data_IF_923917359457
#
_entry.id   IF_923917359457
#
_cell.length_a   1.000
_cell.length_b   1.000
_cell.length_c   1.000
_cell.angle_alpha   90.00
_cell.angle_beta   90.00
_cell.angle_gamma   90.00
#
_symmetry.space_group_name_H-M   'P 1'
#
loop_
_entity.id
_entity.type
_entity.pdbx_description
1 polymer ?
#
# COMPACT_ATOMS: atom_id res chain seq x y z
N UNK A 1 -5.16 -2.52 -22.31
CA UNK A 1 -4.51 -3.20 -20.90
C UNK A 1 -5.12 -2.96 -19.47
N UNK A 2 -6.12 -1.83 -19.63
CA UNK A 2 -7.44 -1.69 -18.28
C UNK A 2 -8.10 -2.88 -18.80
N UNK A 3 -8.61 -3.48 -19.52
CA UNK A 3 -9.44 -4.60 -19.60
C UNK A 3 -8.62 -5.93 -19.64
N UNK A 4 -7.74 -6.27 -19.91
CA UNK A 4 -7.32 -7.33 -20.00
C UNK A 4 -6.76 -7.51 -18.21
N UNK A 5 -6.14 -6.36 -17.36
CA UNK A 5 -6.21 -6.74 -15.92
C UNK A 5 -7.57 -6.87 -15.27
N UNK A 6 -8.78 -6.34 -15.70
CA UNK A 6 -10.38 -6.13 -15.25
C UNK A 6 -10.47 -8.48 -15.30
N UNK A 7 -9.82 -8.43 -16.84
CA UNK A 7 -10.78 -9.84 -17.11
C UNK A 7 -9.70 -10.99 -16.57
N UNK A 8 -8.56 -10.28 -16.17
CA UNK A 8 -7.40 -11.19 -15.41
C UNK A 8 -8.08 -11.23 -13.88
N UNK A 9 -8.37 -9.98 -12.97
CA UNK A 9 -9.29 -10.19 -11.94
C UNK A 9 -10.73 -10.74 -11.37
N UNK A 10 -11.21 -10.03 -12.45
CA UNK A 10 -12.80 -10.61 -12.34
C UNK A 10 -13.53 -11.38 -13.26
N UNK A 11 -12.33 -11.72 -14.26
CA UNK A 11 -13.00 -13.04 -15.25
C UNK A 11 -14.00 -11.95 -16.28
N UNK A 12 -14.33 -12.58 -17.43
CA UNK A 12 -14.43 -11.84 -18.74
C UNK A 12 -15.92 -11.79 -18.67
N UNK A 13 -16.86 -12.67 -17.99
CA UNK A 13 -18.57 -12.84 -18.01
C UNK A 13 -18.78 -11.63 -17.37
N UNK A 14 -18.13 -11.75 -16.00
CA UNK A 14 -18.28 -10.38 -14.75
C UNK A 14 -17.86 -9.01 -15.34
N UNK A 15 -17.24 -8.86 -15.98
CA UNK A 15 -16.69 -7.37 -16.62
C UNK A 15 -17.56 -6.95 -17.90
N UNK A 16 -18.10 -7.97 -18.57
CA UNK A 16 -18.72 -7.70 -19.46
C UNK A 16 -20.10 -7.62 -19.10
N UNK A 17 -20.54 -7.87 -18.15
CA UNK A 17 -21.78 -7.70 -17.25
C UNK A 17 -21.71 -5.54 -16.38
N UNK A 18 -20.50 -5.47 -16.52
CA UNK A 18 -20.41 -3.94 -16.12
C UNK A 18 -20.79 -2.64 -17.11
N UNK A 19 -21.05 -1.36 -16.40
CA UNK A 19 -21.51 -0.75 -17.89
C UNK A 19 -20.21 0.23 -17.85
N UNK A 20 -18.97 -0.59 -18.94
CA UNK A 20 -18.07 -0.21 -19.84
C UNK A 20 -18.65 1.29 -20.17
N UNK A 21 -19.30 2.05 -20.59
CA UNK A 21 -19.71 3.25 -21.20
C UNK A 21 -19.58 4.34 -20.16
N UNK A 22 -19.14 3.85 -19.03
CA UNK A 22 -19.34 4.65 -18.16
C UNK A 22 -17.77 5.29 -17.60
N UNK A 23 -16.55 4.27 -18.11
CA UNK A 23 -15.64 4.32 -18.05
C UNK A 23 -15.37 5.18 -19.29
N UNK A 24 -14.41 6.53 -19.15
CA UNK A 24 -13.73 7.14 -19.70
C UNK A 24 -11.90 7.46 -19.50
N UNK A 25 -11.43 7.17 -20.12
CA UNK A 25 -9.70 7.14 -20.49
C UNK A 25 -9.00 8.68 -20.75
N UNK A 26 -8.34 9.07 -19.60
CA UNK A 26 -7.81 10.32 -20.33
C UNK A 26 -6.40 9.55 -19.83
N UNK A 27 -5.56 10.08 -21.24
CA UNK A 27 -4.24 9.94 -21.04
C UNK A 27 -3.54 11.13 -20.25
N UNK A 28 -3.02 10.75 -19.40
CA UNK A 28 -2.14 12.64 -18.62
C UNK A 28 -1.08 11.78 -18.13
N UNK A 29 -0.08 12.80 -17.51
CA UNK A 29 1.00 12.22 -17.08
C UNK A 29 0.69 13.40 -15.21
N UNK A 30 0.80 12.74 -14.16
CA UNK A 30 0.92 13.62 -13.35
C UNK A 30 2.22 14.32 -12.74
N UNK A 31 3.49 14.02 -13.35
CA UNK A 31 4.49 15.08 -13.07
C UNK A 31 4.14 16.28 -14.08
N UNK A 32 3.04 16.24 -14.64
CA UNK A 32 3.21 17.90 -15.60
C UNK A 32 2.40 18.78 -15.25
N UNK A 33 2.41 20.02 -15.04
CA UNK A 33 1.59 21.18 -14.97
C UNK A 33 0.14 20.48 -15.60
N UNK A 34 -0.71 20.73 -14.90
CA UNK A 34 -2.01 20.43 -15.82
C UNK A 34 -2.02 18.79 -16.34
N UNK A 35 -1.70 18.05 -15.76
CA UNK A 35 -0.83 16.79 -16.39
C UNK A 35 -0.79 16.25 -17.54
N UNK A 36 -0.16 17.38 -18.24
CA UNK A 36 0.00 17.08 -19.81
C UNK A 36 -1.04 17.63 -20.49
N UNK A 37 -2.31 17.93 -20.03
CA UNK A 37 -3.57 18.11 -21.14
C UNK A 37 -3.17 19.70 -21.80
N UNK A 38 -4.18 19.82 -22.69
CA UNK A 38 -4.77 21.00 -23.04
C UNK A 38 -5.45 21.75 -21.91
N UNK A 39 -4.96 23.25 -21.94
CA UNK A 39 -6.37 24.42 -21.27
C UNK A 39 -7.87 23.45 -21.49
N UNK A 40 -8.09 23.28 -22.03
CA UNK A 40 -9.48 23.44 -22.40
C UNK A 40 -9.93 21.74 -21.84
N UNK A 41 -9.28 20.82 -21.90
CA UNK A 41 -8.96 19.59 -21.57
C UNK A 41 -9.16 19.44 -20.32
N UNK A 42 -7.78 20.64 -19.41
CA UNK A 42 -7.44 20.12 -17.87
C UNK A 42 -8.85 21.26 -17.23
N UNK A 43 -9.60 22.12 -17.83
CA UNK A 43 -10.53 22.89 -17.54
C UNK A 43 -12.01 22.21 -17.76
N UNK A 44 -11.97 21.40 -18.83
CA UNK A 44 -13.35 20.01 -18.52
C UNK A 44 -12.93 19.27 -17.76
N UNK A 45 -12.41 18.26 -17.51
CA UNK A 45 -11.69 17.50 -15.96
C UNK A 45 -12.44 18.34 -15.59
N UNK A 46 -12.12 19.41 -14.57
CA UNK A 46 -11.82 19.72 -13.39
C UNK A 46 -13.30 20.29 -13.31
N UNK A 47 -14.26 20.81 -14.11
CA UNK A 47 -15.61 20.78 -14.24
C UNK A 47 -16.53 19.90 -13.72
N UNK A 48 -15.96 18.46 -14.22
CA UNK A 48 -16.72 17.14 -13.94
C UNK A 48 -16.42 16.26 -13.22
N UNK A 49 -15.64 16.41 -12.32
CA UNK A 49 -14.82 15.81 -11.68
C UNK A 49 -15.16 16.00 -10.00
N UNK A 50 -15.73 14.85 -9.80
CA UNK A 50 -16.12 15.39 -7.79
C UNK A 50 -15.55 15.00 -7.07
N UNK A 51 -14.87 13.70 -7.08
CA UNK A 51 -14.03 12.95 -6.29
C UNK A 51 -12.71 12.10 -6.96
N UNK A 52 -11.35 12.66 -6.74
CA UNK A 52 -10.32 11.90 -6.65
C UNK A 52 -9.51 10.77 -6.11
N UNK A 53 -9.32 9.88 -6.50
CA UNK A 53 -8.36 8.60 -6.06
C UNK A 53 -6.95 8.77 -6.40
N UNK A 54 -6.35 9.09 -5.87
CA UNK A 54 -4.91 9.13 -6.18
C UNK A 54 -4.04 8.08 -5.72
N UNK A 55 -4.27 7.04 -6.20
CA UNK A 55 -3.55 5.77 -6.23
C UNK A 55 -2.25 5.55 -7.33
N UNK A 56 -2.13 6.03 -7.88
CA UNK A 56 -0.90 6.14 -8.78
C UNK A 56 0.18 6.64 -7.99
N UNK A 57 1.47 5.79 -7.83
CA UNK A 57 3.03 6.05 -7.48
C UNK A 57 3.84 5.33 -8.32
N UNK A 58 4.99 5.53 -8.16
CA UNK A 58 6.29 4.47 -8.50
C UNK A 58 6.28 3.83 -7.10
N UNK A 59 5.99 2.73 -7.01
CA UNK A 59 6.72 1.28 -6.20
C UNK A 59 7.61 0.51 -5.82
N UNK A 60 8.69 1.43 -6.38
CA UNK A 60 10.61 0.88 -6.33
C UNK A 60 11.00 0.78 -5.07
N UNK A 61 11.72 0.06 -4.93
CA UNK A 61 12.26 0.39 -3.38
C UNK A 61 13.69 1.03 -3.57
N UNK A 62 13.89 1.10 -4.88
CA UNK A 62 15.33 1.18 -5.36
C UNK A 62 15.06 2.03 -6.63
N UNK A 63 16.03 3.43 -6.95
CA UNK A 63 15.87 4.00 -7.89
C UNK A 63 16.56 5.63 -7.72
N UNK A 64 16.46 6.27 -8.44
CA UNK A 64 16.79 7.89 -8.65
C UNK A 64 16.01 8.94 -8.13
N UNK A 65 16.12 8.89 -6.64
CA UNK A 65 14.87 9.60 -5.42
C UNK A 65 14.40 11.14 -6.42
N UNK A 66 14.81 11.83 -7.58
CA UNK A 66 14.04 12.58 -8.04
C UNK A 66 13.30 12.36 -9.31
N UNK A 67 13.65 11.13 -9.48
CA UNK A 67 12.43 10.69 -10.09
C UNK A 67 11.16 10.31 -9.10
N UNK A 68 11.12 9.44 -8.44
CA UNK A 68 10.29 9.67 -7.43
C UNK A 68 9.48 10.46 -6.84
N UNK A 69 9.77 11.99 -6.57
CA UNK A 69 9.76 12.80 -6.20
C UNK A 69 8.44 13.82 -7.34
N UNK A 70 9.47 13.87 -8.39
CA UNK A 70 8.60 13.48 -9.74
C UNK A 70 6.80 13.39 -9.67
N UNK A 71 6.90 12.01 -9.32
CA UNK A 71 5.66 11.20 -9.68
C UNK A 71 5.26 11.23 -8.17
N UNK A 72 5.24 10.99 -6.99
CA UNK A 72 4.98 10.81 -5.87
C UNK A 72 4.17 12.18 -5.14
N UNK A 73 5.32 12.92 -5.51
CA UNK A 73 5.31 13.99 -4.57
C UNK A 73 4.32 15.74 -5.39
N UNK A 74 5.44 15.75 -6.44
CA UNK A 74 4.89 16.36 -7.28
C UNK A 74 3.90 16.43 -8.01
N UNK A 75 3.34 14.92 -8.60
CA UNK A 75 1.85 14.58 -8.50
C UNK A 75 0.80 14.81 -8.16
N UNK A 76 1.14 14.40 -6.58
CA UNK A 76 0.19 14.90 -5.51
C UNK A 76 0.04 16.57 -5.19
N UNK A 77 0.79 17.38 -5.07
CA UNK A 77 0.56 18.96 -5.50
C UNK A 77 -0.14 19.27 -6.68
N UNK A 78 0.25 18.07 -7.82
CA UNK A 78 -0.28 18.63 -8.91
C UNK A 78 -2.41 18.74 -8.80
N UNK A 79 -2.16 17.32 -8.19
CA UNK A 79 -3.61 17.12 -8.17
C UNK A 79 -4.26 17.53 -6.98
N UNK A 80 -3.76 18.17 -5.84
CA UNK A 80 -4.69 19.13 -5.00
C UNK A 80 -4.74 20.50 -5.48
N UNK A 81 -3.57 20.78 -6.42
CA UNK A 81 -4.10 22.03 -6.98
C UNK A 81 -5.51 21.73 -8.13
N UNK A 82 -5.34 20.66 -8.86
CA UNK A 82 -6.47 20.49 -9.35
C UNK A 82 -7.84 20.00 -8.46
N UNK A 83 -8.09 19.32 -7.61
CA UNK A 83 -8.69 19.58 -6.79
C UNK A 83 -9.43 21.24 -6.29
N UNK A 84 -8.68 21.94 -6.31
CA UNK A 84 -8.84 23.63 -5.94
C UNK A 84 -9.95 24.19 -7.21
N UNK A 85 -9.61 23.85 -8.71
CA UNK A 85 -10.27 23.84 -9.90
C UNK A 85 -11.00 23.42 -9.97
N UNK A 86 -12.58 24.73 -11.02
CA UNK A 86 -13.20 24.22 -11.38
C UNK A 86 -14.18 23.64 -10.57
N UNK A 87 -15.24 22.58 -10.13
CA UNK A 87 -16.25 22.73 -9.42
C UNK A 87 -15.31 21.34 -7.91
N UNK A 88 -15.57 22.22 -6.44
CA UNK A 88 -14.91 21.39 -5.43
C UNK A 88 -14.88 19.64 -5.62
N UNK A 89 -13.69 19.70 -4.95
CA UNK A 89 -13.28 17.59 -5.47
C UNK A 89 -12.63 17.43 -3.67
N UNK A 90 -13.93 15.99 -3.42
CA UNK A 90 -12.70 15.33 -2.39
C UNK A 90 -11.55 14.48 -2.68
N UNK A 91 -10.02 15.17 -2.42
CA UNK A 91 -8.70 14.11 -2.77
C UNK A 91 -8.77 12.88 -1.55
N UNK A 92 -8.65 11.85 -2.11
CA UNK A 92 -8.64 10.37 -1.58
C UNK A 92 -7.22 9.83 -2.01
N UNK A 93 -6.36 9.94 -0.61
CA UNK A 93 -4.98 9.97 -1.23
C UNK A 93 -4.91 8.56 -0.59
N UNK A 94 -4.20 7.36 -1.51
CA UNK A 94 -4.08 6.17 -1.15
C UNK A 94 -1.99 6.37 -0.74
N UNK A 95 -1.57 6.66 0.50
CA UNK A 95 -0.49 6.19 1.38
C UNK A 95 -0.09 4.87 1.55
N UNK A 96 0.66 4.96 2.82
CA UNK A 96 0.77 3.36 3.27
C UNK A 96 0.98 3.76 4.81
N UNK A 97 0.93 2.41 5.83
CA UNK A 97 1.12 2.44 6.96
C UNK A 97 3.03 2.33 7.25
N UNK A 98 3.49 2.40 6.15
CA UNK A 98 5.08 2.59 6.24
C UNK A 98 5.38 3.68 6.26
N UNK A 99 4.77 4.66 6.37
CA UNK A 99 4.89 5.58 6.64
C UNK A 99 5.00 6.60 8.25
N UNK A 100 4.76 5.65 9.33
CA UNK A 100 5.20 5.04 10.48
C UNK A 100 6.63 4.99 11.14
N UNK A 101 7.51 5.07 9.71
CA UNK A 101 8.34 4.52 10.19
C UNK A 101 8.49 2.98 11.15
N UNK A 102 10.46 3.21 11.85
CA UNK A 102 10.63 1.85 12.03
C UNK A 102 10.30 1.51 13.65
N UNK A 103 9.88 2.03 14.32
CA UNK A 103 9.69 2.38 15.57
C UNK A 103 8.43 3.70 16.19
N UNK A 104 7.41 3.26 16.85
CA UNK A 104 6.60 4.63 17.59
C UNK A 104 7.32 5.11 19.15
N UNK A 105 7.22 6.34 19.10
CA UNK A 105 8.52 6.40 20.31
C UNK A 105 7.09 7.25 21.78
N UNK A 106 6.79 5.89 21.91
CA UNK A 106 5.74 5.46 22.89
C UNK A 106 5.16 3.91 23.30
N UNK A 107 5.40 4.17 24.80
CA UNK A 107 5.65 2.80 25.65
C UNK A 107 4.99 1.74 24.62
N UNK A 108 3.83 1.84 23.94
CA UNK A 108 3.09 0.54 23.53
C UNK A 108 3.66 0.37 21.99
N UNK A 109 4.10 1.17 21.36
CA UNK A 109 4.69 1.00 19.85
C UNK A 109 3.68 0.96 19.20
N UNK A 110 3.18 2.36 19.20
CA UNK A 110 1.52 2.23 19.01
C UNK A 110 1.72 3.31 17.80
N UNK A 111 0.85 3.12 16.80
CA UNK A 111 0.80 4.47 15.24
C UNK A 111 -0.47 4.22 15.25
N UNK A 112 -1.60 5.56 15.37
CA UNK A 112 -2.90 6.30 15.35
C UNK A 112 -2.60 6.59 13.93
N UNK A 113 -4.50 6.97 13.72
CA UNK A 113 -4.52 7.36 12.58
C UNK A 113 -4.35 8.81 12.55
N UNK A 114 -4.20 9.25 14.00
CA UNK A 114 -4.18 10.89 14.26
C UNK A 114 -2.17 11.13 13.73
N UNK A 115 -1.40 10.39 14.11
CA UNK A 115 0.56 10.38 13.97
C UNK A 115 0.35 10.92 13.11
N UNK A 116 1.15 11.73 13.08
CA UNK A 116 2.44 12.07 11.84
C UNK A 116 3.71 12.55 12.43
N UNK A 117 4.58 11.62 12.03
CA UNK A 117 6.19 12.36 12.65
C UNK A 117 6.51 13.49 11.70
N UNK A 118 7.24 14.32 12.36
CA UNK A 118 7.69 15.31 11.78
C UNK A 118 9.08 15.43 11.03
N UNK A 119 9.77 14.30 11.23
CA UNK A 119 11.14 13.74 11.15
C UNK A 119 11.18 12.51 11.04
N UNK A 120 10.99 11.66 10.08
CA UNK A 120 11.51 10.11 9.88
C UNK A 120 12.50 9.88 9.35
N UNK A 121 13.08 8.93 10.00
CA UNK A 121 14.12 7.97 8.88
C UNK A 121 13.34 6.82 8.17
N UNK A 122 13.55 7.24 7.04
CA UNK A 122 12.70 6.48 5.77
C UNK A 122 13.62 5.29 5.64
N UNK A 123 12.82 4.12 5.32
CA UNK A 123 13.78 3.15 4.90
C UNK A 123 13.88 2.78 3.52
N UNK A 124 13.68 3.54 2.77
CA UNK A 124 13.72 3.24 1.10
C UNK A 124 12.94 4.28 0.44
N UNK A 125 13.74 4.34 -0.53
CA UNK A 125 12.86 6.17 -1.63
C UNK A 125 11.17 5.54 -2.01
N UNK A 126 10.99 5.05 -1.72
CA UNK A 126 9.10 5.12 -1.45
C UNK A 126 8.60 5.36 -0.58
N UNK A 127 8.69 4.77 0.40
CA UNK A 127 8.46 5.35 1.87
C UNK A 127 9.05 7.34 2.36
N UNK A 128 10.01 7.34 1.96
CA UNK A 128 10.13 8.47 1.85
C UNK A 128 9.54 9.61 0.87
N UNK A 129 9.16 9.23 -0.18
CA UNK A 129 7.85 9.97 -1.20
C UNK A 129 6.98 10.10 -0.99
N UNK A 130 6.29 8.65 -0.53
CA UNK A 130 4.63 8.75 0.39
C UNK A 130 4.70 9.79 1.50
N UNK A 131 5.92 9.73 2.34
CA UNK A 131 6.20 10.62 3.64
C UNK A 131 5.74 11.99 2.93
N UNK A 132 6.71 12.34 2.05
CA UNK A 132 6.74 13.69 1.58
C UNK A 132 5.25 14.21 1.22
N UNK A 133 5.08 13.09 0.49
CA UNK A 133 3.22 13.27 -0.40
C UNK A 133 2.44 13.68 0.69
N UNK A 134 2.43 12.84 1.71
CA UNK A 134 1.67 13.63 2.87
C UNK A 134 1.88 14.55 3.45
N UNK A 135 3.14 15.07 3.75
CA UNK A 135 3.69 16.18 4.77
C UNK A 135 2.73 17.47 3.65
N UNK A 136 2.81 17.06 2.36
CA UNK A 136 2.52 18.66 1.47
C UNK A 136 1.08 18.16 1.33
N UNK A 137 0.32 17.55 1.44
CA UNK A 137 -1.30 17.55 2.27
C UNK A 137 -1.98 17.88 3.29
N UNK A 138 -1.21 17.79 4.24
CA UNK A 138 -1.88 17.61 5.63
C UNK A 138 -2.00 18.98 5.65
N UNK A 139 -1.18 20.35 5.10
CA UNK A 139 -1.91 21.83 5.36
C UNK A 139 -3.33 22.28 5.09
N UNK A 140 -3.27 21.32 4.05
CA UNK A 140 -4.74 22.14 3.23
C UNK A 140 -6.01 20.93 4.06
N UNK A 141 -5.15 19.55 4.61
CA UNK A 141 -6.23 18.74 5.10
C UNK A 141 -6.61 19.35 6.70
N UNK A 142 -5.75 19.95 7.19
CA UNK A 142 -6.13 20.68 8.78
C UNK A 142 -6.71 22.06 8.07
N UNK A 143 -6.52 22.79 7.38
CA UNK A 143 -7.23 23.87 6.75
C UNK A 143 -9.13 23.44 6.58
N UNK A 144 -9.39 21.98 6.20
CA UNK A 144 -10.70 22.07 6.29
C UNK A 144 -11.12 21.60 4.71
N UNK A 145 -9.92 21.52 3.56
CA UNK A 145 -9.71 20.76 2.63
C UNK A 145 -10.53 19.51 2.36
N UNK A 146 -11.19 19.05 1.87
CA UNK A 146 -12.01 17.88 1.50
C UNK A 146 -11.11 16.48 1.53
N UNK A 147 -9.20 16.49 1.78
CA UNK A 147 -8.30 15.73 1.43
C UNK A 147 -8.51 14.35 2.69
N UNK A 148 -8.14 13.19 2.21
CA UNK A 148 -8.43 12.19 3.00
C UNK A 148 -7.43 11.40 2.66
N UNK A 149 -6.43 10.88 3.94
CA UNK A 149 -5.32 10.08 3.31
C UNK A 149 -5.81 8.92 4.02
N UNK A 150 -5.79 7.70 3.10
CA UNK A 150 -6.17 6.40 3.11
C UNK A 150 -4.57 6.03 3.44
N UNK A 151 -4.01 4.89 4.98
CA UNK A 151 -2.84 4.17 4.52
C UNK A 151 -3.34 2.92 4.79
N UNK A 152 -2.97 2.61 3.43
CA UNK A 152 -3.22 0.72 3.76
C UNK A 152 -1.74 -0.25 4.40
N UNK A 153 -2.25 -1.36 4.92
CA UNK A 153 -1.56 -2.06 5.19
C UNK A 153 -0.58 -3.13 4.60
N UNK A 154 -0.46 -4.02 4.67
CA UNK A 154 0.13 -5.06 3.67
C UNK A 154 -0.77 -5.91 2.93
N UNK A 155 -0.73 -4.91 2.08
CA UNK A 155 -1.85 -5.95 0.34
C UNK A 155 -1.32 -6.75 0.24
N UNK A 156 -2.48 -7.62 0.45
CA UNK A 156 -2.86 -9.45 -0.10
C UNK A 156 -3.62 -9.25 -1.29
N UNK A 157 -3.95 -10.60 -1.60
CA UNK A 157 -4.81 -11.39 -2.64
C UNK A 157 -6.45 -10.74 -2.00
N UNK A 158 -7.25 -11.04 -3.18
CA UNK A 158 -8.49 -11.10 -2.89
C UNK A 158 -9.02 -11.88 -1.62
N UNK A 159 -9.86 -11.75 -0.97
CA UNK A 159 -9.97 -12.62 0.41
C UNK A 159 -10.50 -13.61 -0.37
N UNK A 160 -10.92 -13.83 -1.20
CA UNK A 160 -12.28 -14.92 -1.69
C UNK A 160 -11.75 -15.95 -3.08
N UNK A 161 -10.62 -15.32 -3.61
CA UNK A 161 -9.87 -16.40 -4.53
C UNK A 161 -8.48 -15.95 -4.52
N UNK A 162 -7.97 -15.42 -3.83
CA UNK A 162 -5.95 -15.37 -3.69
C UNK A 162 -6.08 -14.42 -5.08
N UNK A 163 -6.62 -13.71 -5.75
CA UNK A 163 -6.50 -13.31 -7.22
C UNK A 163 -5.34 -11.95 -6.72
N UNK A 164 -4.29 -12.15 -7.24
CA UNK A 164 -3.13 -10.74 -6.96
C UNK A 164 -3.02 -9.75 -8.47
N UNK A 165 -2.24 -9.17 -8.35
CA UNK A 165 -2.09 -8.64 -9.46
C UNK A 165 -1.17 -9.31 -10.59
N UNK A 166 -1.60 -8.84 -11.73
CA UNK A 166 -1.16 -9.97 -13.45
C UNK A 166 0.36 -10.37 -13.51
N UNK A 167 1.06 -9.10 -12.78
CA UNK A 167 2.40 -8.96 -13.27
C UNK A 167 3.47 -9.02 -11.13
N UNK A 168 2.90 -10.31 -10.77
CA UNK A 168 3.51 -11.07 -9.50
C UNK A 168 4.93 -10.58 -9.00
N UNK A 169 5.84 -11.45 -10.09
CA UNK A 169 7.08 -11.12 -10.56
C UNK A 169 7.93 -9.96 -10.52
N UNK A 170 6.83 -9.03 -10.28
CA UNK A 170 7.59 -7.54 -10.15
C UNK A 170 7.77 -6.89 -8.90
N UNK A 171 6.46 -8.11 -7.71
CA UNK A 171 6.14 -7.34 -6.62
C UNK A 171 7.30 -7.19 -5.71
N UNK A 172 7.72 -6.56 -4.88
CA UNK A 172 8.68 -7.07 -4.13
C UNK A 172 8.89 -7.70 -2.78
N UNK A 173 7.22 -7.59 -2.24
CA UNK A 173 7.48 -8.54 -1.30
C UNK A 173 6.72 -10.20 -1.87
N UNK A 174 6.49 -10.41 -3.22
CA UNK A 174 6.33 -11.50 -3.27
C UNK A 174 7.89 -11.92 -3.44
N UNK A 175 8.31 -11.45 -4.55
CA UNK A 175 9.42 -11.95 -4.58
C UNK A 175 10.44 -11.97 -2.86
N UNK A 176 10.64 -11.32 -2.07
CA UNK A 176 11.20 -11.54 -0.68
C UNK A 176 10.55 -12.93 -0.40
N UNK A 177 9.29 -13.11 -0.33
CA UNK A 177 8.79 -14.98 0.06
C UNK A 177 9.24 -15.57 -0.75
N UNK A 178 9.00 -15.65 -2.32
CA UNK A 178 9.48 -16.44 -3.22
C UNK A 178 10.77 -16.72 -2.55
N UNK A 179 11.70 -15.82 -2.48
CA UNK A 179 13.42 -15.58 -2.16
C UNK A 179 13.41 -17.14 -0.89
N UNK A 180 12.66 -16.11 0.04
CA UNK A 180 13.04 -17.49 1.11
C UNK A 180 12.33 -19.24 1.19
N UNK A 181 11.61 -19.10 0.14
CA UNK A 181 10.66 -20.40 -0.34
C UNK A 181 11.89 -21.13 -1.12
N UNK A 182 12.80 -20.71 -2.07
CA UNK A 182 13.65 -20.91 -3.31
C UNK A 182 15.00 -21.50 -2.27
N UNK A 183 15.23 -20.54 -1.12
CA UNK A 183 16.21 -20.95 -0.53
C UNK A 183 16.27 -22.30 0.16
N UNK A 184 14.82 -22.31 1.22
CA UNK A 184 14.64 -22.84 2.29
C UNK A 184 14.95 -22.04 3.19
N UNK A 185 15.67 -21.14 3.44
CA UNK A 185 16.12 -20.40 4.86
C UNK A 185 15.44 -19.02 5.07
N UNK A 186 15.02 -18.77 6.28
CA UNK A 186 14.39 -17.35 6.74
C UNK A 186 15.47 -16.77 7.48
N UNK A 187 15.52 -15.67 8.40
CA UNK A 187 16.36 -15.15 9.35
C UNK A 187 15.29 -15.11 10.63
N UNK A 188 16.22 -15.19 11.59
CA UNK A 188 15.45 -15.23 12.66
C UNK A 188 14.12 -14.03 12.90
N UNK A 189 12.81 -14.53 13.19
CA UNK A 189 11.91 -13.52 13.46
C UNK A 189 11.55 -12.86 15.23
N UNK A 190 11.54 -11.67 15.98
CA UNK A 190 11.40 -11.58 16.66
C UNK A 190 10.00 -11.49 17.18
N UNK A 191 9.84 -11.94 18.25
CA UNK A 191 8.61 -12.45 19.44
C UNK A 191 7.48 -11.82 18.79
N UNK A 192 7.75 -10.74 18.81
CA UNK A 192 6.61 -9.03 18.69
C UNK A 192 6.91 -8.59 17.38
N UNK A 193 7.00 -9.30 16.09
CA UNK A 193 7.22 -8.75 15.11
C UNK A 193 6.11 -9.27 14.30
N UNK A 194 4.93 -8.52 14.11
CA UNK A 194 3.42 -8.53 13.79
C UNK A 194 3.42 -7.88 12.05
N UNK A 195 2.41 -8.78 11.58
CA UNK A 195 1.91 -8.22 10.24
C UNK A 195 1.16 -8.27 10.12
N UNK A 196 0.21 -6.90 9.54
CA UNK A 196 -1.40 -6.76 9.18
C UNK A 196 -1.58 -7.49 7.74
N UNK A 197 -1.41 -8.63 7.60
CA UNK A 197 -2.30 -8.96 6.24
C UNK A 197 -3.57 -8.88 5.77
N UNK A 198 -3.73 -7.79 5.19
CA UNK A 198 -5.02 -6.86 4.60
C UNK A 198 -5.15 -7.41 3.20
N UNK A 199 -6.60 -7.69 3.24
CA UNK A 199 -6.82 -8.52 1.48
C UNK A 199 -7.33 -6.86 0.57
N UNK A 200 -6.98 -7.00 -0.41
CA UNK A 200 -7.19 -6.14 -1.57
C UNK A 200 -8.55 -5.56 -1.51
N UNK A 201 -9.78 -6.74 -1.62
CA UNK A 201 -10.66 -6.41 -1.89
C UNK A 201 -11.40 -5.76 -0.66
N UNK A 202 -10.76 -6.23 0.44
CA UNK A 202 -10.96 -5.31 2.47
C UNK A 202 -11.15 -3.99 1.47
N UNK A 203 -9.68 -3.74 1.20
CA UNK A 203 -8.91 -2.33 1.45
C UNK A 203 -9.80 -1.40 0.62
N UNK A 204 -10.29 -2.39 -0.68
CA UNK A 204 -10.92 -1.26 -1.71
C UNK A 204 -12.31 -0.88 -1.59
N UNK A 205 -13.11 -1.57 -0.96
CA UNK A 205 -14.37 -2.10 -0.33
C UNK A 205 -13.93 -0.55 0.85
N UNK A 206 -13.62 -0.40 2.00
CA UNK A 206 -13.36 0.24 2.70
C UNK A 206 -12.86 1.50 2.47
N UNK A 207 -11.71 1.99 1.43
CA UNK A 207 -11.48 2.95 0.92
C UNK A 207 -12.82 3.57 -0.09
N UNK A 208 -13.47 2.80 -0.62
CA UNK A 208 -14.43 3.42 -1.37
C UNK A 208 -15.87 3.83 -0.61
N UNK A 209 -16.16 3.39 0.44
CA UNK A 209 -17.02 3.53 1.34
C UNK A 209 -16.81 4.70 2.27
N UNK A 210 -15.50 4.58 2.76
CA UNK A 210 -15.06 5.37 3.80
C UNK A 210 -15.23 7.41 2.66
N UNK A 211 -14.66 7.31 1.25
CA UNK A 211 -14.34 8.06 0.81
C UNK A 211 -16.16 8.63 0.47
N UNK A 212 -17.11 8.08 0.15
CA UNK A 212 -18.61 8.53 -0.19
C UNK A 212 -19.26 8.41 0.83
N UNK A 213 -18.75 8.03 2.38
CA UNK A 213 -20.15 8.81 3.07
C UNK A 213 -20.34 10.40 3.17
N UNK A 214 -21.36 10.83 3.60
CA UNK A 214 -21.59 11.98 3.43
C UNK A 214 -20.65 12.73 4.82
N UNK A 215 -20.88 12.04 5.69
CA UNK A 215 -19.67 12.81 6.62
C UNK A 215 -18.79 12.78 7.18
N UNK A 216 -17.87 12.10 6.24
CA UNK A 216 -16.69 11.67 6.16
C UNK A 216 -15.96 13.30 6.49
N UNK A 217 -15.08 13.48 7.86
CA UNK A 217 -14.10 14.51 7.76
C UNK A 217 -12.89 14.27 6.97
N UNK A 218 -12.16 15.29 6.82
CA UNK A 218 -11.07 15.17 6.31
C UNK A 218 -10.20 14.43 7.24
N UNK A 219 -8.90 13.93 7.08
CA UNK A 219 -8.37 12.78 8.09
C UNK A 219 -7.80 11.91 7.56
N UNK A 220 -7.08 11.11 8.11
CA UNK A 220 -6.21 10.50 7.99
C UNK A 220 -6.43 8.66 8.66
N UNK A 221 -7.08 7.55 7.38
CA UNK A 221 -7.49 6.78 7.93
C UNK A 221 -6.86 5.17 7.73
N UNK A 222 -6.65 4.60 8.60
CA UNK A 222 -5.96 2.89 8.41
C UNK A 222 -6.55 2.41 7.98
N UNK A 223 -6.33 1.64 6.75
CA UNK A 223 -6.84 0.37 6.10
C UNK A 223 -6.08 -0.97 6.04
N UNK A 224 -6.00 -0.96 7.35
CA UNK A 224 -5.17 -2.45 7.59
C UNK A 224 -6.31 -3.46 7.98
N UNK A 225 -5.66 -5.35 8.40
CA UNK A 225 -6.16 -5.85 9.26
C UNK A 225 -6.08 -5.93 10.71
N UNK A 226 -7.33 -5.15 11.47
CA UNK A 226 -7.14 -4.86 13.01
C UNK A 226 -6.75 -6.61 14.00
N UNK A 227 -6.06 -7.28 13.15
CA UNK A 227 -6.17 -8.67 13.59
C UNK A 227 -4.38 -9.16 12.68
N UNK A 228 -3.54 -8.37 13.54
CA UNK A 228 -1.89 -8.73 12.71
C UNK A 228 -1.49 -9.95 13.36
N UNK A 229 -0.87 -10.71 12.78
CA UNK A 229 -0.26 -12.27 13.07
C UNK A 229 1.10 -11.97 13.14
N UNK A 230 1.97 -12.78 13.82
CA UNK A 230 2.90 -12.73 14.18
C UNK A 230 3.96 -13.25 12.50
N UNK A 231 4.99 -12.69 12.58
CA UNK A 231 5.46 -13.05 11.11
C UNK A 231 6.25 -14.93 10.86
N UNK A 232 6.24 -15.00 12.16
CA UNK A 232 6.98 -16.90 12.71
C UNK A 232 5.67 -17.49 11.94
N UNK A 233 3.98 -16.98 12.52
CA UNK A 233 3.17 -17.82 11.68
C UNK A 233 3.05 -17.70 10.22
N UNK A 234 3.59 -16.88 10.04
CA UNK A 234 4.17 -17.30 7.92
C UNK A 234 4.35 -18.31 7.70
N UNK A 235 5.99 -18.52 8.61
CA UNK A 235 6.61 -19.67 7.90
C UNK A 235 5.86 -21.07 8.48
N UNK A 236 5.55 -21.00 9.94
CA UNK A 236 5.13 -22.22 9.85
C UNK A 236 3.64 -22.75 8.77
N UNK A 237 2.89 -21.73 8.27
CA UNK A 237 1.91 -22.15 7.14
C UNK A 237 2.88 -22.89 6.02
N UNK A 238 3.83 -21.26 5.71
CA UNK A 238 4.57 -21.95 4.05
C UNK A 238 4.85 -23.62 4.70
N UNK A 239 5.64 -23.79 5.68
CA UNK A 239 6.21 -25.36 6.13
C UNK A 239 5.06 -26.47 6.14
N UNK A 240 3.80 -26.05 6.09
CA UNK A 240 2.39 -27.03 6.15
C UNK A 240 2.11 -27.15 4.91
N UNK A 241 2.24 -26.47 3.95
CA UNK A 241 2.13 -26.18 2.36
C UNK A 241 3.60 -27.00 2.05
N UNK A 242 4.13 -27.56 2.50
CA UNK A 242 5.45 -28.83 1.88
C UNK A 242 6.95 -27.45 1.65
N UNK A 243 6.38 -26.23 1.96
CA UNK A 243 7.72 -25.76 1.74
C UNK A 243 8.52 -25.65 2.75
N UNK A 244 9.92 -26.36 3.03
CA UNK A 244 10.64 -26.62 4.23
C UNK A 244 11.55 -25.76 4.73
N UNK A 245 10.99 -24.22 4.51
CA UNK A 245 11.72 -23.53 5.06
C UNK A 245 12.47 -22.98 6.62
N UNK A 246 13.81 -22.97 6.96
CA UNK A 246 14.09 -23.30 7.90
C UNK A 246 14.83 -21.70 8.84
N UNK A 247 14.56 -21.71 9.94
CA UNK A 247 14.96 -20.65 10.71
C UNK A 247 16.50 -20.46 10.64
N UNK A 248 17.31 -19.95 10.29
CA UNK A 248 18.75 -19.76 10.27
C UNK A 248 18.94 -18.39 11.11
N UNK A 249 20.54 -18.53 11.58
CA UNK A 249 21.08 -17.21 12.18
C UNK A 249 21.36 -16.08 11.19
N UNK A 250 21.18 -14.71 11.77
CA UNK A 250 20.88 -13.48 10.60
C UNK A 250 22.70 -13.44 9.75
N UNK A 251 23.59 -13.99 10.77
CA UNK A 251 24.72 -13.90 10.18
C UNK A 251 25.44 -14.95 8.77
N UNK A 252 24.78 -16.32 9.08
CA UNK A 252 24.49 -17.25 8.19
C UNK A 252 23.22 -17.45 6.95
N UNK A 253 22.30 -16.54 7.21
CA UNK A 253 21.36 -16.25 6.59
C UNK A 253 21.81 -15.32 5.36
N UNK A 254 22.39 -14.16 5.88
CA UNK A 254 23.14 -13.46 4.73
C UNK A 254 24.68 -13.75 3.75
N UNK A 255 24.91 -15.12 4.35
CA UNK A 255 26.11 -15.51 4.02
C UNK A 255 25.70 -16.13 2.70
N UNK A 256 24.53 -17.63 2.98
CA UNK A 256 23.57 -18.33 2.31
C UNK A 256 23.13 -17.05 0.58
N UNK A 257 22.78 -16.00 1.65
CA UNK A 257 21.92 -14.83 0.14
C UNK A 257 23.19 -14.24 -0.38
N UNK A 258 24.85 -14.20 -0.20
CA UNK A 258 25.33 -13.29 -0.96
C UNK A 258 26.35 -14.66 -1.84
N UNK A 259 26.19 -15.72 -1.68
CA UNK A 259 26.70 -17.05 -2.12
C UNK A 259 25.79 -17.56 -3.17
N UNK A 260 24.51 -17.13 -3.35
CA UNK A 260 23.68 -17.19 -4.52
C UNK A 260 23.65 -16.43 -5.67
N UNK A 261 23.47 -17.47 -7.04
CA UNK A 261 24.19 -17.23 -8.38
C UNK A 261 22.63 -17.02 -8.81
N UNK A 262 21.59 -17.32 -8.27
CA UNK A 262 20.30 -17.34 -8.78
C UNK A 262 19.63 -15.77 -8.96
N UNK A 263 19.89 -15.43 -10.62
CA UNK A 263 19.33 -14.06 -10.90
C UNK A 263 18.28 -13.43 -10.48
N UNK A 264 17.32 -14.61 -9.72
CA UNK A 264 16.03 -13.73 -9.81
C UNK A 264 15.86 -13.59 -8.23
N UNK A 265 16.79 -14.52 -8.12
CA UNK A 265 16.71 -14.64 -6.44
C UNK A 265 17.17 -12.86 -6.16
N UNK A 266 18.51 -12.94 -6.95
CA UNK A 266 19.62 -11.65 -6.66
C UNK A 266 18.54 -10.56 -6.46
N UNK A 267 17.44 -10.49 -7.53
CA UNK A 267 16.28 -9.49 -7.73
C UNK A 267 15.75 -9.30 -6.59
N UNK A 268 15.17 -10.29 -6.28
CA UNK A 268 14.77 -10.34 -4.85
C UNK A 268 15.38 -10.22 -3.78
N UNK A 269 16.53 -10.25 -3.75
CA UNK A 269 17.43 -10.22 -2.86
C UNK A 269 17.55 -8.41 -2.12
N UNK A 270 17.73 -7.98 -3.09
CA UNK A 270 17.60 -6.30 -3.21
C UNK A 270 16.84 -5.54 -2.27
N UNK A 271 15.64 -6.36 -2.61
CA UNK A 271 14.69 -5.46 -1.55
C UNK A 271 14.56 -6.69 0.08
N UNK A 272 15.51 -7.46 -0.14
CA UNK A 272 16.05 -7.87 1.36
C UNK A 272 17.02 -7.99 2.01
N UNK A 273 17.95 -7.31 1.47
CA UNK A 273 19.23 -6.52 1.98
C UNK A 273 18.66 -5.07 2.47
N UNK A 274 17.58 -4.40 1.83
CA UNK A 274 17.15 -3.08 2.74
C UNK A 274 16.17 -3.43 3.95
N UNK A 275 15.87 -4.97 3.89
CA UNK A 275 15.18 -5.01 5.43
C UNK A 275 16.39 -5.93 6.19
N UNK A 276 17.11 -6.04 5.54
CA UNK A 276 18.41 -7.20 6.78
C UNK A 276 18.89 -5.82 7.79
N UNK A 277 19.09 -4.71 7.59
CA UNK A 277 19.46 -3.48 8.77
C UNK A 277 18.51 -2.99 9.24
N UNK A 278 17.27 -4.12 9.15
CA UNK A 278 15.44 -3.60 9.85
C UNK A 278 15.00 -4.42 10.65
N UNK A 279 16.09 -5.62 10.82
CA UNK A 279 15.57 -6.93 11.68
C UNK A 279 15.99 -6.35 13.20
N UNK A 280 16.46 -5.19 13.62
CA UNK A 280 16.15 -5.03 15.20
C UNK A 280 15.29 -4.24 15.79
N UNK A 281 14.29 -4.13 15.23
CA UNK A 281 12.90 -3.40 15.75
C UNK A 281 12.03 -3.64 14.98
N UNK A 282 11.19 -3.66 16.20
CA UNK A 282 9.97 -4.31 15.59
C UNK A 282 8.91 -3.68 15.45
N UNK A 283 7.89 -3.40 14.21
CA UNK A 283 7.23 -2.22 13.39
C UNK A 283 6.17 -2.00 14.47
N UNK A 284 5.96 -0.58 14.33
CA UNK A 284 4.38 -0.53 15.00
C UNK A 284 3.32 -0.89 14.93
N UNK A 285 2.50 -0.75 16.13
CA UNK A 285 1.41 -1.46 16.19
C UNK A 285 0.47 -0.29 15.58
N UNK A 286 -0.35 -0.51 14.80
CA UNK A 286 -1.26 0.19 14.15
C UNK A 286 -3.24 0.38 14.81
N UNK A 287 -3.07 1.59 14.91
CA UNK A 287 -4.45 1.68 15.65
C UNK A 287 -5.47 1.71 14.23
N UNK A 288 -6.59 1.17 13.94
CA UNK A 288 -7.40 1.49 12.75
C UNK A 288 -9.07 1.62 13.52
N UNK A 289 -8.80 3.00 14.86
CA UNK A 289 -10.25 2.94 15.43
C UNK A 289 -11.21 3.70 14.40
N UNK A 290 -10.68 4.87 14.03
CA UNK A 290 -11.40 5.83 13.24
C UNK A 290 -12.10 4.95 11.75
N UNK A 291 -11.02 3.97 11.29
CA UNK A 291 -11.20 3.84 9.95
C UNK A 291 -12.75 2.32 10.61
N UNK A 292 -12.58 1.52 11.69
CA UNK A 292 -13.59 0.80 12.19
C UNK A 292 -14.83 1.44 12.30
N UNK A 293 -14.69 2.71 12.89
CA UNK A 293 -16.27 3.17 13.44
C UNK A 293 -16.71 3.82 11.96
N UNK A 294 -16.04 4.23 11.13
CA UNK A 294 -16.31 4.07 9.60
C UNK A 294 -17.38 3.17 8.90
N UNK A 295 -16.91 2.12 8.60
CA UNK A 295 -16.75 0.52 8.51
C UNK A 295 -18.22 0.06 9.24
N UNK A 296 -18.38 0.74 10.56
CA UNK A 296 -19.68 -0.16 11.31
C UNK A 296 -21.00 0.14 10.76
N UNK A 297 -21.85 -1.25 10.71
CA UNK A 297 -22.82 -1.19 9.93
C UNK A 297 -22.87 -1.16 8.81
N UNK A 298 -22.08 -1.45 7.61
CA UNK A 298 -21.51 -1.41 6.63
C UNK A 298 -21.67 -2.82 6.00
N UNK A 299 -21.17 -3.75 6.63
CA UNK A 299 -21.00 -4.70 6.01
C UNK A 299 -19.89 -5.16 5.73
N UNK A 300 -18.64 -4.20 5.72
CA UNK A 300 -17.96 -4.29 5.51
C UNK A 300 -16.56 -4.39 6.58
N UNK A 301 -15.72 -6.25 6.63
CA UNK A 301 -15.12 -6.17 7.21
C UNK A 301 -14.25 -6.95 7.02
N UNK A 302 -12.52 -6.79 7.58
CA UNK A 302 -11.32 -7.27 7.42
C UNK A 302 -11.90 -8.77 7.85
N UNK A 303 -11.32 -10.09 7.00
CA UNK A 303 -11.59 -10.98 7.63
C UNK A 303 -10.24 -11.41 8.35
N UNK A 304 -10.00 -12.32 9.44
CA UNK A 304 -9.03 -12.79 10.61
C UNK A 304 -7.87 -13.23 9.28
N UNK A 305 -6.19 -13.49 9.50
CA UNK A 305 -5.95 -13.92 8.59
C UNK A 305 -5.48 -15.68 9.75
N UNK A 306 -6.70 -16.10 9.20
CA UNK A 306 -6.33 -17.58 9.65
C UNK A 306 -6.02 -18.50 8.45
N UNK A 307 -5.50 -19.83 9.10
CA UNK A 307 -4.97 -20.34 7.57
C UNK A 307 -6.41 -20.70 6.81
N UNK A 308 -6.74 -20.36 6.33
CA UNK A 308 -8.21 -20.65 5.08
C UNK A 308 -7.85 -19.37 4.69
N UNK A 309 -7.75 -18.41 4.79
CA UNK A 309 -7.72 -16.78 4.05
C UNK A 309 -6.34 -17.18 3.27
N UNK A 310 -4.97 -17.74 4.39
CA UNK A 310 -3.48 -17.84 3.67
C UNK A 310 -3.13 -18.96 2.81
N UNK A 311 -4.18 -19.79 2.88
CA UNK A 311 -4.60 -20.93 1.56
C UNK A 311 -4.82 -20.38 0.15
N UNK A 312 -5.38 -19.25 0.02
CA UNK A 312 -5.44 -18.40 -1.43
C UNK A 312 -4.53 -17.99 -2.03
#
# INVERSE_FOLDING_TARGET
>A
RLMDNLHFLFGADAVEAWPLERIAIVEGDLAKERFGLSEAGYAELAEHTGAVFHAAAMLWHFGKLEQFLKVNVQGTENLLAFCSAGMPKTLNHISTLAVSGRRCDNPKNLFTEADFHESMECPNVYVETKYEAEKRLRPAMLAGHAVRIFRPGFIMGDSKTGRFKKHITSDAQYLHLQGHIFMRTAPPLYDDDYMDLTPVDYAAAAIVHIAFQPDTPPGTYHVCNPQPILKSQIWDIIRDYGFPVRTVPAERYLEEVLDSDDELFLRGLQSVIVYLGDYEKSPAIFDASETLRRLKGSGISCPPPDPALLRR
#
